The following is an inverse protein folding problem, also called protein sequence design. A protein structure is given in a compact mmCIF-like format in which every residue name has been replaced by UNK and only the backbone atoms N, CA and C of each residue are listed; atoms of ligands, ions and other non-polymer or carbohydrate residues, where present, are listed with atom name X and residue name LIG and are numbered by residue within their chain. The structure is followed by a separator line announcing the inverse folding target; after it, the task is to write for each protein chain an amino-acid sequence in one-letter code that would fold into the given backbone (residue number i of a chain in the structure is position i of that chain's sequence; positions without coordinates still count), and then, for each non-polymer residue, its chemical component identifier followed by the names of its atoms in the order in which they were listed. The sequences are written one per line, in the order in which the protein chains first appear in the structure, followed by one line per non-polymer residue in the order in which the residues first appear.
data_IF_408740897819
#
_entry.id   IF_408740897819
#
_cell.length_a   1.000
_cell.length_b   1.000
_cell.length_c   1.000
_cell.angle_alpha   90.00
_cell.angle_beta   90.00
_cell.angle_gamma   90.00
#
_symmetry.space_group_name_H-M   'P 1'
#
loop_
_entity.id
_entity.type
_entity.pdbx_description
1 polymer ?
#
# COMPACT_ATOMS: atom_id res chain seq x y z
N UNK A 1 -5.04 39.77 -22.88
CA UNK A 1 -4.19 38.22 -22.16
C UNK A 1 -3.11 38.10 -21.43
N UNK A 2 -3.66 38.07 -20.11
CA UNK A 2 -2.26 37.57 -19.21
C UNK A 2 -2.57 35.81 -19.25
N UNK A 3 -1.95 35.50 -19.00
CA UNK A 3 -1.45 34.24 -18.94
C UNK A 3 -1.39 34.06 -17.31
N UNK A 4 -2.55 33.17 -16.90
CA UNK A 4 -2.82 33.08 -15.71
C UNK A 4 -1.71 31.55 -15.80
N UNK A 5 -0.32 31.35 -15.07
CA UNK A 5 0.48 30.36 -14.72
C UNK A 5 0.33 30.29 -13.53
N UNK A 6 -0.96 28.67 -13.86
CA UNK A 6 -1.23 27.84 -12.76
C UNK A 6 -0.31 27.46 -12.13
N UNK A 7 0.44 27.66 -11.13
CA UNK A 7 1.28 27.09 -10.74
C UNK A 7 1.12 25.50 -10.19
N UNK A 8 1.75 24.89 -11.03
CA UNK A 8 1.85 23.29 -10.54
C UNK A 8 1.92 22.51 -9.43
N UNK A 9 1.49 22.48 -8.80
CA UNK A 9 1.27 21.99 -7.10
C UNK A 9 2.18 20.93 -7.26
N UNK A 10 3.54 21.20 -7.11
CA UNK A 10 4.36 19.61 -7.90
C UNK A 10 4.65 18.79 -5.83
N UNK A 11 4.85 17.65 -5.66
CA UNK A 11 4.65 17.42 -4.84
C UNK A 11 6.20 16.67 -5.11
N UNK A 12 7.00 17.03 -3.81
CA UNK A 12 8.27 16.54 -4.25
C UNK A 12 8.16 14.97 -3.43
N UNK A 13 9.49 14.02 -3.70
CA UNK A 13 9.51 13.16 -2.85
C UNK A 13 10.81 12.83 -3.54
N UNK A 14 11.74 11.46 -2.30
CA UNK A 14 12.79 10.38 -2.90
C UNK A 14 13.22 9.34 -2.39
N UNK A 15 13.85 8.54 -2.90
CA UNK A 15 13.59 7.29 -2.36
C UNK A 15 15.12 7.25 -1.51
N UNK A 16 14.88 6.32 -0.59
CA UNK A 16 16.55 6.12 0.69
C UNK A 16 15.90 4.96 0.50
N UNK A 17 17.25 3.92 1.15
CA UNK A 17 17.53 2.71 1.92
C UNK A 17 18.51 3.04 3.01
N UNK A 18 18.65 2.54 4.25
CA UNK A 18 19.49 1.98 5.25
C UNK A 18 19.71 0.55 5.51
N UNK A 19 20.78 0.10 6.14
CA UNK A 19 20.75 -0.93 6.84
C UNK A 19 21.11 -0.74 8.06
N UNK A 20 21.05 -1.61 8.93
CA UNK A 20 21.87 -1.87 10.43
C UNK A 20 21.47 -3.34 10.37
N UNK A 21 23.08 -4.09 11.22
CA UNK A 21 23.24 -5.25 10.89
C UNK A 21 23.33 -5.96 12.32
N UNK A 22 23.30 -4.50 13.25
CA UNK A 22 23.89 -5.42 14.70
C UNK A 22 23.19 -4.25 15.29
N UNK A 23 21.68 -4.96 15.69
CA UNK A 23 21.08 -4.68 16.82
C UNK A 23 21.05 -5.44 17.91
N UNK A 24 21.18 -4.79 19.03
CA UNK A 24 20.66 -5.80 20.42
C UNK A 24 19.24 -6.03 20.31
N UNK A 25 17.80 -5.76 19.83
CA UNK A 25 16.97 -5.99 19.80
C UNK A 25 16.69 -5.63 18.21
N UNK A 26 15.17 -6.15 17.65
CA UNK A 26 14.66 -5.58 16.59
C UNK A 26 14.25 -3.97 16.64
N UNK A 27 13.98 -3.38 17.78
CA UNK A 27 13.88 -2.12 17.43
C UNK A 27 14.99 -1.44 17.71
N UNK A 28 15.92 -1.55 18.29
CA UNK A 28 17.52 -1.28 18.42
C UNK A 28 17.89 -1.31 16.92
N UNK A 29 17.38 -2.23 15.90
CA UNK A 29 18.26 -2.00 14.65
C UNK A 29 17.60 -1.32 13.68
N UNK A 30 16.07 -1.31 14.01
CA UNK A 30 15.19 -0.04 13.89
C UNK A 30 15.40 0.82 13.87
N UNK A 31 15.63 2.03 14.70
CA UNK A 31 16.17 2.83 15.30
C UNK A 31 17.81 3.60 14.50
N UNK A 32 18.55 2.66 14.56
CA UNK A 32 19.77 2.80 13.87
C UNK A 32 19.72 2.45 12.36
N UNK A 33 18.79 1.98 12.26
CA UNK A 33 18.43 2.14 10.49
C UNK A 33 17.85 3.11 10.17
N UNK A 34 16.75 3.91 11.32
CA UNK A 34 16.57 5.06 10.40
C UNK A 34 17.35 6.28 11.04
N UNK A 35 18.03 6.22 11.76
CA UNK A 35 19.28 7.01 12.13
C UNK A 35 20.25 7.44 10.93
N UNK A 36 20.51 6.16 10.42
CA UNK A 36 21.43 6.21 8.99
C UNK A 36 20.54 6.81 7.52
N UNK A 37 19.25 6.00 7.67
CA UNK A 37 18.50 6.86 6.81
C UNK A 37 18.33 8.34 6.33
N UNK A 38 18.73 9.25 7.64
CA UNK A 38 18.54 10.67 8.07
C UNK A 38 16.91 10.77 8.16
N UNK A 39 16.05 10.05 8.85
CA UNK A 39 15.02 9.93 9.54
C UNK A 39 14.41 9.73 10.68
N UNK A 40 15.97 9.45 11.67
CA UNK A 40 15.86 9.28 13.41
C UNK A 40 15.21 10.27 14.05
N UNK A 41 15.47 11.69 14.00
CA UNK A 41 14.94 12.49 14.05
C UNK A 41 13.35 13.47 13.51
N UNK A 42 12.78 12.44 12.67
CA UNK A 42 11.62 12.98 12.04
C UNK A 42 10.52 12.01 12.30
N UNK A 43 9.12 12.52 11.92
CA UNK A 43 7.82 11.86 12.37
C UNK A 43 7.53 11.07 11.34
N UNK A 44 7.55 9.26 11.32
CA UNK A 44 7.02 9.09 10.05
C UNK A 44 5.85 8.71 10.37
N UNK A 45 4.85 9.14 8.84
CA UNK A 45 3.53 8.74 8.62
C UNK A 45 3.43 7.68 7.54
N UNK A 46 3.33 6.11 7.80
CA UNK A 46 3.45 5.74 6.99
C UNK A 46 1.95 5.57 6.03
N UNK A 47 2.04 5.72 4.64
CA UNK A 47 0.91 5.49 3.93
C UNK A 47 0.65 4.81 2.87
N UNK A 48 -0.71 4.23 3.12
CA UNK A 48 -0.79 2.85 2.33
C UNK A 48 -2.05 3.21 1.26
N UNK A 49 -1.77 2.33 0.15
CA UNK A 49 -1.88 2.82 -1.22
C UNK A 49 -1.22 3.17 -2.08
N UNK A 50 -1.36 2.91 -3.35
CA UNK A 50 -0.60 2.68 -4.71
C UNK A 50 -0.48 3.87 -5.30
N UNK A 51 -1.67 5.13 -4.83
CA UNK A 51 -1.56 6.53 -6.15
C UNK A 51 -0.58 7.52 -5.16
N UNK A 52 0.72 8.02 -5.68
CA UNK A 52 0.80 9.27 -4.72
C UNK A 52 0.38 10.58 -5.82
N UNK A 53 0.43 11.54 -4.75
CA UNK A 53 0.01 12.87 -5.06
C UNK A 53 0.28 13.13 -6.46
N UNK A 54 -0.49 13.88 -6.83
CA UNK A 54 -0.57 14.44 -8.28
C UNK A 54 0.72 15.46 -8.22
N UNK A 55 1.09 15.50 -9.46
CA UNK A 55 2.16 16.43 -10.07
C UNK A 55 3.75 15.90 -9.13
N UNK A 56 3.61 15.08 -8.66
CA UNK A 56 4.76 14.24 -8.24
C UNK A 56 5.86 14.02 -8.89
N UNK A 57 7.15 14.85 -8.08
CA UNK A 57 8.31 14.71 -9.03
C UNK A 57 9.64 14.06 -8.03
N UNK A 58 10.33 13.42 -8.50
CA UNK A 58 11.68 12.58 -7.86
C UNK A 58 12.36 14.29 -7.78
N UNK A 59 12.95 14.13 -6.46
CA UNK A 59 13.99 14.89 -6.40
C UNK A 59 15.26 14.52 -5.29
N UNK A 60 16.28 15.18 -5.26
CA UNK A 60 17.60 14.43 -4.35
C UNK A 60 17.50 14.53 -2.99
N UNK A 61 17.40 13.40 -1.62
CA UNK A 61 17.06 13.80 -0.31
C UNK A 61 17.73 14.81 0.20
N UNK A 62 17.10 15.41 0.75
CA UNK A 62 17.42 17.10 1.48
C UNK A 62 17.04 16.84 3.08
N UNK A 63 17.87 17.62 3.63
CA UNK A 63 17.97 17.66 5.03
C UNK A 63 16.56 18.06 5.96
N UNK A 64 16.01 17.13 7.24
CA UNK A 64 14.39 17.65 7.38
C UNK A 64 14.61 17.75 9.16
N UNK A 65 14.13 19.43 8.92
CA UNK A 65 13.83 19.49 10.83
C UNK A 65 13.89 18.94 11.28
N UNK A 66 14.26 18.63 12.53
CA UNK A 66 13.85 17.79 13.86
C UNK A 66 12.56 17.75 14.07
N UNK A 67 11.62 16.69 14.54
CA UNK A 67 10.26 16.88 14.64
C UNK A 67 8.88 17.10 13.28
N UNK A 68 9.89 16.69 12.44
CA UNK A 68 8.80 17.02 11.30
C UNK A 68 8.13 16.05 10.97
N UNK A 69 6.52 16.02 10.69
CA UNK A 69 5.89 15.62 9.97
C UNK A 69 5.93 14.99 8.67
N UNK A 70 6.62 14.14 8.63
CA UNK A 70 6.96 13.21 7.09
C UNK A 70 6.54 11.95 6.61
N UNK A 71 4.99 12.27 5.34
CA UNK A 71 4.92 11.23 4.66
C UNK A 71 5.79 9.79 3.93
N UNK A 72 5.52 9.02 4.14
CA UNK A 72 6.10 8.01 3.62
C UNK A 72 5.44 6.52 3.25
N UNK A 73 6.14 5.97 2.01
CA UNK A 73 6.18 4.81 2.00
C UNK A 73 7.41 3.76 2.55
N UNK A 74 7.15 3.46 3.47
CA UNK A 74 8.04 2.38 4.16
C UNK A 74 8.13 0.73 3.86
N UNK A 75 9.20 0.62 3.69
CA UNK A 75 9.39 -0.93 4.16
C UNK A 75 10.38 -1.29 4.99
N UNK A 76 10.26 -2.22 5.47
CA UNK A 76 11.38 -2.90 6.90
C UNK A 76 11.08 -4.44 6.56
N UNK A 77 12.77 -4.97 6.64
CA UNK A 77 12.71 -6.43 6.58
C UNK A 77 13.74 -6.65 7.55
N UNK A 78 13.42 -7.60 8.65
CA UNK A 78 14.10 -7.97 9.70
C UNK A 78 15.15 -9.49 9.48
N UNK A 79 16.62 -9.48 10.02
CA UNK A 79 17.07 -10.66 9.65
C UNK A 79 17.61 -10.70 11.42
N UNK A 80 17.82 -12.06 11.45
CA UNK A 80 18.20 -12.14 12.83
C UNK A 80 19.74 -13.74 12.71
N UNK A 81 20.51 -13.48 13.30
CA UNK A 81 21.53 -14.42 13.75
C UNK A 81 21.88 -15.12 12.78
N UNK A 82 22.80 -14.09 11.71
CA UNK A 82 23.32 -14.54 10.36
C UNK A 82 22.37 -14.49 9.09
N UNK A 83 21.36 -14.52 9.66
CA UNK A 83 19.84 -14.57 7.99
C UNK A 83 20.13 -13.48 7.67
N UNK A 84 19.38 -13.37 6.37
CA UNK A 84 19.49 -12.22 5.27
C UNK A 84 18.00 -11.94 5.32
N UNK A 85 18.09 -10.67 4.70
CA UNK A 85 16.63 -10.27 4.80
C UNK A 85 16.34 -8.59 4.04
N UNK A 86 15.84 -8.67 2.80
CA UNK A 86 15.83 -7.60 1.42
C UNK A 86 14.83 -6.35 1.65
N UNK A 87 14.49 -5.05 1.87
CA UNK A 87 13.48 -4.22 1.81
C UNK A 87 13.49 -3.40 0.56
N UNK A 88 12.55 -3.28 -0.55
CA UNK A 88 12.27 -2.35 -1.54
C UNK A 88 11.32 -1.47 -1.51
N UNK A 89 11.59 -0.34 -1.98
CA UNK A 89 10.58 0.66 -2.40
C UNK A 89 10.26 1.28 -4.20
N UNK A 90 9.93 1.44 -4.68
CA UNK A 90 9.66 2.07 -5.95
C UNK A 90 8.30 2.79 -6.70
N UNK A 91 8.93 3.52 -7.40
CA UNK A 91 7.86 4.54 -8.19
C UNK A 91 8.03 3.93 -9.79
N UNK A 92 6.58 4.93 -9.79
CA UNK A 92 6.60 5.18 -11.45
C UNK A 92 6.09 6.10 -12.06
N UNK A 93 6.14 6.68 -12.76
CA UNK A 93 5.57 8.14 -13.10
C UNK A 93 4.65 7.02 -14.56
N UNK A 94 3.67 7.93 -14.58
CA UNK A 94 2.54 7.29 -15.54
C UNK A 94 1.69 8.25 -16.45
N UNK A 95 0.96 7.66 -17.59
CA UNK A 95 -0.53 8.21 -17.72
C UNK A 95 -1.20 7.46 -17.65
N UNK A 96 -2.76 8.27 -17.45
CA UNK A 96 -4.10 7.78 -17.72
C UNK A 96 -4.35 7.33 -18.97
N UNK A 97 -5.12 6.26 -19.38
CA UNK A 97 -5.98 6.35 -20.55
C UNK A 97 -6.77 7.63 -21.03
N UNK A 98 -7.05 8.96 -20.07
CA UNK A 98 -7.77 10.12 -19.99
C UNK A 98 -6.41 11.29 -20.10
N UNK A 99 -5.30 10.59 -20.06
CA UNK A 99 -4.17 12.04 -20.72
C UNK A 99 -3.94 12.46 -19.36
N UNK A 100 -3.90 12.12 -18.42
CA UNK A 100 -3.33 12.55 -17.02
C UNK A 100 -2.22 12.04 -16.29
N UNK A 101 -1.78 12.72 -16.32
CA UNK A 101 -0.04 12.15 -15.86
C UNK A 101 -0.30 12.27 -13.74
N UNK A 102 0.22 10.75 -13.83
CA UNK A 102 0.38 10.37 -12.11
C UNK A 102 1.30 9.32 -12.09
N UNK A 103 1.41 9.13 -10.74
CA UNK A 103 2.31 8.66 -9.93
C UNK A 103 2.28 7.35 -9.31
N UNK A 104 2.65 5.98 -9.11
CA UNK A 104 2.51 5.00 -8.34
C UNK A 104 3.46 4.68 -7.57
N UNK A 105 3.42 3.75 -6.61
CA UNK A 105 4.56 3.44 -5.47
C UNK A 105 4.24 2.18 -5.25
N UNK A 106 5.32 1.44 -5.48
CA UNK A 106 5.42 -0.51 -4.37
C UNK A 106 6.24 -0.23 -3.52
N UNK A 107 5.93 -1.40 -2.18
CA UNK A 107 7.20 -1.78 -1.12
C UNK A 107 6.77 -2.94 -1.67
N UNK A 108 8.08 -3.59 -0.84
CA UNK A 108 8.19 -5.05 -0.86
C UNK A 108 8.95 -5.51 0.25
N UNK A 109 9.15 -6.36 1.15
CA UNK A 109 9.92 -6.83 1.87
C UNK A 109 10.06 -8.35 1.65
N UNK A 110 11.51 -8.79 1.86
CA UNK A 110 11.37 -10.21 1.10
C UNK A 110 12.43 -10.86 1.93
N UNK A 111 12.94 -12.26 1.74
CA UNK A 111 14.13 -13.09 2.43
C UNK A 111 14.58 -13.58 1.01
N UNK A 112 15.11 -13.14 0.37
CA UNK A 112 15.21 -13.43 -0.90
C UNK A 112 16.91 -12.28 -1.09
N UNK A 113 17.92 -12.55 -1.88
CA UNK A 113 18.72 -11.57 -2.22
C UNK A 113 18.51 -10.45 -2.69
N UNK A 114 19.48 -9.19 -3.05
CA UNK A 114 18.74 -8.15 -3.63
C UNK A 114 18.28 -8.23 -4.79
N UNK A 115 19.38 -8.73 -5.81
CA UNK A 115 18.72 -9.17 -7.41
C UNK A 115 17.30 -9.64 -7.03
N UNK A 116 17.04 -10.59 -6.95
CA UNK A 116 15.26 -11.33 -6.80
C UNK A 116 14.56 -10.34 -6.69
N UNK A 117 14.91 -9.47 -5.46
CA UNK A 117 13.89 -8.38 -4.88
C UNK A 117 13.69 -7.34 -5.37
N UNK A 118 14.52 -7.20 -6.48
CA UNK A 118 14.61 -5.68 -7.33
C UNK A 118 13.67 -6.40 -8.70
N UNK A 119 13.57 -8.01 -8.95
CA UNK A 119 12.78 -8.26 -9.94
C UNK A 119 11.11 -8.25 -9.74
N UNK A 120 11.55 -8.83 -8.40
CA UNK A 120 9.81 -9.23 -7.33
C UNK A 120 8.87 -7.55 -7.48
N UNK A 121 9.76 -6.58 -7.33
CA UNK A 121 9.69 -5.18 -6.94
C UNK A 121 8.92 -4.47 -8.64
N UNK A 122 10.06 -4.85 -9.37
CA UNK A 122 9.72 -4.58 -11.11
C UNK A 122 7.97 -4.72 -11.61
N UNK A 123 8.08 -6.80 -11.15
CA UNK A 123 7.29 -7.19 -11.53
C UNK A 123 5.72 -6.79 -10.74
N UNK A 124 5.96 -6.20 -9.00
CA UNK A 124 4.78 -5.92 -8.18
C UNK A 124 4.51 -4.55 -8.94
N UNK A 125 5.41 -3.76 -9.33
CA UNK A 125 5.06 -2.29 -10.23
C UNK A 125 4.07 -2.61 -11.49
N UNK A 126 4.81 -3.49 -11.76
CA UNK A 126 4.15 -3.52 -13.69
C UNK A 126 2.65 -4.47 -13.21
N UNK A 127 2.30 -4.79 -12.51
CA UNK A 127 0.97 -5.58 -11.66
C UNK A 127 0.34 -4.62 -11.51
N UNK A 128 0.86 -3.66 -10.80
CA UNK A 128 -0.39 -2.26 -10.26
C UNK A 128 -0.32 -1.31 -11.49
N UNK A 129 0.12 -1.46 -12.37
CA UNK A 129 -0.07 -0.87 -13.61
C UNK A 129 -0.79 -1.44 -14.35
N UNK A 130 -1.21 -2.79 -15.19
CA UNK A 130 -1.98 -3.39 -15.63
C UNK A 130 -3.47 -3.22 -15.28
N UNK A 131 -3.21 -3.14 -13.41
CA UNK A 131 -4.54 -3.55 -12.87
C UNK A 131 -5.72 -2.13 -13.02
N UNK A 132 -4.93 -0.96 -13.30
CA UNK A 132 -5.26 0.57 -13.65
C UNK A 132 -5.36 0.98 -15.06
N UNK A 133 -4.91 -0.21 -16.17
CA UNK A 133 -4.54 0.17 -17.10
C UNK A 133 -3.70 1.47 -17.74
N UNK A 134 -2.31 1.61 -16.80
CA UNK A 134 -1.83 2.71 -16.83
C UNK A 134 -0.50 2.65 -17.67
N UNK A 135 0.09 3.35 -18.48
CA UNK A 135 0.72 3.71 -19.62
C UNK A 135 2.27 4.27 -18.30
N UNK A 136 3.47 4.07 -18.72
CA UNK A 136 4.58 3.83 -18.24
C UNK A 136 5.45 5.06 -18.52
N UNK A 137 5.77 5.76 -18.10
CA UNK A 137 6.62 7.06 -18.51
C UNK A 137 8.30 6.87 -18.06
N UNK A 138 8.47 6.53 -16.96
CA UNK A 138 9.47 6.49 -16.34
C UNK A 138 9.47 5.76 -14.52
N UNK A 139 10.47 4.60 -14.33
CA UNK A 139 10.25 4.61 -13.08
C UNK A 139 11.44 4.30 -12.19
N UNK A 140 11.70 3.96 -11.13
CA UNK A 140 13.00 3.76 -10.38
C UNK A 140 12.78 2.67 -8.95
N UNK A 141 13.44 2.47 -8.43
CA UNK A 141 13.54 1.28 -7.39
C UNK A 141 14.70 1.91 -6.56
N UNK A 142 14.59 1.45 -5.40
CA UNK A 142 15.65 1.34 -4.09
C UNK A 142 15.36 0.35 -3.26
N UNK A 143 16.39 -0.37 -3.27
CA UNK A 143 16.26 -2.23 -2.74
C UNK A 143 17.46 -1.82 -1.86
N UNK A 144 17.43 -2.67 -0.81
CA UNK A 144 18.94 -3.05 0.15
C UNK A 144 18.39 -4.35 0.99
N UNK A 145 19.41 -4.83 1.62
CA UNK A 145 19.85 -6.00 1.77
C UNK A 145 20.55 -6.03 3.23
N UNK A 146 20.02 -6.74 4.20
CA UNK A 146 21.14 -6.52 5.46
C UNK A 146 21.51 -8.44 5.92
N UNK A 147 22.50 -8.62 6.38
CA UNK A 147 22.62 -9.88 7.09
C UNK A 147 23.21 -9.48 8.20
N UNK A 148 22.38 -9.86 9.09
CA UNK A 148 22.38 -9.72 10.93
C UNK A 148 23.91 -10.66 11.26
N UNK A 149 24.12 -9.62 11.87
CA UNK A 149 25.65 -10.28 13.10
C UNK A 149 25.23 -11.27 13.79
N UNK A 150 26.13 -12.77 14.15
CA UNK A 150 25.66 -13.46 14.82
C UNK A 150 25.40 -13.34 16.42
N UNK A 151 24.10 -14.05 16.45
CA UNK A 151 23.46 -13.09 17.76
C UNK A 151 22.91 -11.90 17.74
N UNK A 152 22.87 -11.16 16.61
CA UNK A 152 22.40 -10.13 16.30
C UNK A 152 21.06 -9.87 15.78
N UNK A 153 20.16 -8.68 16.30
CA UNK A 153 19.29 -8.72 14.66
C UNK A 153 19.73 -7.61 13.58
N UNK A 154 19.29 -7.46 12.22
CA UNK A 154 19.25 -6.50 11.30
C UNK A 154 18.43 -6.03 10.79
N UNK A 155 18.62 -4.91 10.49
CA UNK A 155 17.26 -4.39 9.62
C UNK A 155 17.59 -3.67 8.49
N UNK A 156 16.65 -4.27 7.10
CA UNK A 156 17.11 -3.43 5.71
C UNK A 156 15.36 -2.28 5.71
N UNK A 157 16.19 -1.36 5.25
CA UNK A 157 14.84 -0.37 5.51
C UNK A 157 15.17 0.28 4.25
N UNK A 158 13.70 0.54 3.17
CA UNK A 158 13.59 1.54 2.04
C UNK A 158 12.51 2.19 2.50
N UNK A 159 12.40 3.23 1.67
CA UNK A 159 11.71 4.27 1.88
C UNK A 159 11.76 5.31 0.79
N UNK A 160 10.15 5.53 0.20
CA UNK A 160 10.00 6.62 -0.15
C UNK A 160 9.09 7.65 0.55
N UNK A 161 9.67 8.89 0.48
CA UNK A 161 9.80 10.15 1.19
C UNK A 161 9.07 11.02 0.48
N UNK A 162 8.04 12.16 1.02
CA UNK A 162 7.36 12.76 0.84
C UNK A 162 6.85 13.94 1.90
N UNK A 163 7.98 14.55 1.68
CA UNK A 163 8.29 15.76 3.10
C UNK A 163 6.85 17.02 2.74
N UNK A 164 6.62 16.90 1.72
CA UNK A 164 5.03 18.17 1.69
C UNK A 164 3.96 17.91 1.01
N UNK A 165 3.74 16.54 1.15
CA UNK A 165 2.11 16.35 0.70
C UNK A 165 1.09 16.42 1.53
N UNK A 166 1.93 16.09 3.04
CA UNK A 166 0.64 16.84 4.10
C UNK A 166 0.18 18.54 4.10
N UNK A 167 1.44 19.30 3.76
CA UNK A 167 1.19 20.59 3.92
C UNK A 167 0.56 20.90 2.41
N UNK A 168 0.11 20.28 1.54
CA UNK A 168 -0.30 20.52 0.24
C UNK A 168 -1.53 19.80 0.70
N UNK A 169 -2.00 19.13 1.33
CA UNK A 169 -3.60 18.19 1.47
C UNK A 169 -4.49 19.03 1.87
N UNK A 170 -4.17 20.20 3.00
CA UNK A 170 -4.76 21.36 3.43
C UNK A 170 -4.79 22.83 2.57
N UNK A 171 -4.74 22.30 1.27
CA UNK A 171 -4.99 23.89 0.32
C UNK A 171 -6.03 23.47 -0.97
N UNK A 172 -6.59 22.74 -0.89
CA UNK A 172 -7.58 21.97 -1.59
C UNK A 172 -7.89 20.72 -2.16
N UNK A 173 -8.75 20.45 -3.27
CA UNK A 173 -8.84 19.30 -3.64
C UNK A 173 -7.85 18.28 -4.43
N UNK A 174 -7.82 17.08 -4.08
CA UNK A 174 -6.44 15.95 -4.95
C UNK A 174 -6.80 15.94 -6.03
N UNK A 175 -6.79 16.25 -7.09
CA UNK A 175 -6.89 15.44 -8.37
C UNK A 175 -8.79 15.32 -8.72
N UNK A 176 -8.78 14.79 -10.11
CA UNK A 176 -9.93 14.62 -10.36
C UNK A 176 -10.26 12.96 -9.93
N UNK A 177 -11.46 12.96 -9.92
CA UNK A 177 -12.06 11.55 -9.46
C UNK A 177 -12.55 10.31 -10.48
N UNK A 178 -11.67 9.36 -10.50
CA UNK A 178 -11.62 8.50 -11.68
C UNK A 178 -13.13 7.94 -11.18
N UNK A 179 -13.96 7.64 -12.53
CA UNK A 179 -15.63 7.53 -12.34
C UNK A 179 -15.05 5.58 -12.55
N UNK A 180 -15.90 4.89 -11.52
CA UNK A 180 -16.61 3.15 -12.02
C UNK A 180 -15.58 2.31 -10.93
N UNK A 181 -14.68 3.00 -10.78
CA UNK A 181 -13.76 2.54 -9.48
C UNK A 181 -14.22 2.25 -8.64
N UNK A 182 -15.10 3.38 -7.76
CA UNK A 182 -15.65 3.40 -6.15
C UNK A 182 -16.97 2.45 -6.35
N UNK A 183 -16.65 1.19 -5.49
CA UNK A 183 -18.03 0.33 -5.16
C UNK A 183 -18.51 1.13 -3.88
N UNK A 184 -19.57 1.14 -3.97
CA UNK A 184 -20.88 1.81 -3.10
C UNK A 184 -20.81 -0.10 -2.28
N UNK A 185 -21.14 -0.12 -0.78
CA UNK A 185 -21.17 -1.15 -0.04
C UNK A 185 -22.77 -1.33 -0.28
N UNK A 186 -22.89 -2.38 -0.82
CA UNK A 186 -24.42 -3.01 -1.42
C UNK A 186 -25.86 -2.62 -0.27
N UNK A 187 -26.13 -2.15 -0.40
CA UNK A 187 -27.96 -2.36 1.20
C UNK A 187 -27.71 -3.77 0.78
N UNK A 188 -27.88 -3.99 2.08
CA UNK A 188 -28.50 -5.62 2.16
C UNK A 188 -29.62 -5.97 1.86
N UNK A 189 -29.31 -6.85 0.89
CA UNK A 189 -30.76 -7.65 0.03
C UNK A 189 -31.26 -8.00 1.33
N UNK A 190 -32.30 -7.01 1.03
CA UNK A 190 -33.64 -7.21 1.81
C UNK A 190 -33.93 -8.61 1.15
N UNK A 191 -34.18 -9.10 3.14
CA UNK A 191 -34.84 -10.73 2.86
C UNK A 191 -36.05 -11.10 2.32
N UNK A 192 -35.98 -11.54 1.16
CA UNK A 192 -36.96 -11.80 0.00
C UNK A 192 -37.77 -12.55 1.53
N UNK A 193 -38.78 -12.25 1.96
CA UNK A 193 -39.38 -13.00 3.07
C UNK A 193 -40.09 -14.09 1.92
N UNK A 194 -40.23 -15.24 1.67
CA UNK A 194 -40.43 -16.20 0.94
C UNK A 194 -41.44 -17.25 2.17
N UNK A 195 -42.65 -16.14 1.58
CA UNK A 195 -43.82 -16.58 2.12
C UNK A 195 -43.92 -18.57 2.02
N UNK A 196 -43.95 -19.10 3.07
CA UNK A 196 -43.92 -20.17 2.63
C UNK A 196 -45.38 -20.67 2.01
N UNK A 197 -45.35 -21.43 0.48
CA UNK A 197 -46.43 -22.04 0.25
C UNK A 197 -47.59 -22.34 0.74
N UNK A 198 -48.24 -21.30 0.74
CA UNK A 198 -49.94 -22.10 1.71
C UNK A 198 -50.46 -22.94 1.90
N UNK A 199 -50.15 -23.78 2.65
CA UNK A 199 -50.67 -25.36 2.80
C UNK A 199 -52.45 -25.45 2.37
N UNK A 200 -52.87 -26.33 1.35
CA UNK A 200 -53.88 -26.62 1.16
C UNK A 200 -55.07 -26.67 1.54
N UNK A 201 -55.89 -25.84 2.35
CA UNK A 201 -56.41 -25.47 3.32
C UNK A 201 -57.24 -26.96 3.27
N UNK A 202 -57.41 -27.66 4.17
CA UNK A 202 -57.88 -28.91 4.94
C UNK A 202 -59.72 -28.42 4.92
N UNK A 203 -60.82 -28.97 3.90
CA UNK A 203 -61.98 -28.96 4.79
C UNK A 203 -62.64 -29.79 6.31
N UNK A 204 -63.00 -28.90 6.96
CA UNK A 204 -63.64 -29.85 7.45
C UNK A 204 -64.85 -30.61 7.11
N UNK A 205 -64.39 -32.00 7.84
CA UNK A 205 -64.71 -33.20 7.52
C UNK A 205 -64.08 -34.32 6.80
N UNK A 206 -63.02 -34.36 6.15
CA UNK A 206 -62.27 -35.53 5.87
C UNK A 206 -61.48 -36.12 7.04
N UNK A 207 -61.96 -37.76 7.11
CA UNK A 207 -61.42 -38.64 8.05
C UNK A 207 -60.39 -39.37 7.71
N UNK A 208 -59.65 -38.61 8.44
CA UNK A 208 -58.23 -39.51 8.49
C UNK A 208 -58.10 -40.54 8.14
N UNK A 209 -57.54 -41.56 6.75
CA UNK A 209 -56.77 -42.81 7.09
C UNK A 209 -55.79 -42.98 7.72
N UNK A 210 -55.24 -43.83 8.39
CA UNK A 210 -53.67 -43.98 9.25
C UNK A 210 -53.34 -44.89 8.43
N UNK A 211 -52.61 -44.74 7.79
CA UNK A 211 -50.75 -45.25 7.63
C UNK A 211 -49.79 -44.73 7.74
N UNK A 212 -49.20 -45.38 9.37
CA UNK A 212 -48.11 -44.76 9.10
C UNK A 212 -47.14 -46.11 8.51
N UNK A 213 -45.95 -45.96 8.51
CA UNK A 213 -44.77 -46.95 9.14
C UNK A 213 -43.51 -46.27 10.45
N UNK A 214 -43.79 -47.17 11.31
CA UNK A 214 -42.59 -46.85 12.57
C UNK A 214 -41.55 -47.00 12.02
N UNK A 215 -40.53 -46.05 12.76
CA UNK A 215 -39.01 -46.50 12.83
C UNK A 215 -38.88 -46.70 14.16
N UNK A 216 -38.43 -47.61 15.16
CA UNK A 216 -37.94 -48.12 15.91
C UNK A 216 -36.09 -47.97 16.06
N UNK A 217 -36.60 -47.09 17.15
CA UNK A 217 -34.57 -47.34 17.44
C UNK A 217 -33.64 -48.32 17.21
#
# INVERSE_FOLDING_TARGET
MAGTEGGTKSSRGWLMTAVSPWGENAEDAFDQGLVELGLGDARLIQVQGAMLPLGFNIVPPEPLPMGSLVECHLATAYAWSGSTACAGVGYALCQTPEGDECAIVASITTEVDYEETVLLLRRNIQRRLASRDLEVLSFDVAVDEVTAGQDHHGVAIAALILPDSLRMAGRGRTGPIRGGLTRSAEPEKKRVDTKAPAAPALRPGARRRSDGPDFRL
#
